data_IF_016677853268
#
_entry.id   IF_016677853268
#
_cell.length_a   1.000
_cell.length_b   1.000
_cell.length_c   1.000
_cell.angle_alpha   90.00
_cell.angle_beta   90.00
_cell.angle_gamma   90.00
#
_symmetry.space_group_name_H-M   'P 1'
#
loop_
_entity.id
_entity.type
_entity.pdbx_description
1 polymer ?
#
# COMPACT_ATOMS: atom_id res chain seq x y z
N UNK A 1 -1.71 -88.56 32.22
CA UNK A 1 -0.73 -87.21 32.66
C UNK A 1 -0.71 -86.91 31.15
N UNK A 2 -1.81 -85.68 30.71
CA UNK A 2 -1.44 -85.00 29.01
C UNK A 2 -1.73 -83.49 29.42
N UNK A 3 0.01 -82.57 28.93
CA UNK A 3 -0.05 -81.41 29.43
C UNK A 3 -0.76 -80.34 27.60
N UNK A 4 -1.55 -80.13 28.41
CA UNK A 4 -2.10 -79.33 27.40
C UNK A 4 -1.38 -78.23 27.19
N UNK A 5 -0.19 -77.60 25.96
CA UNK A 5 -0.13 -76.33 25.70
C UNK A 5 -0.89 -75.51 24.58
N UNK A 6 -1.20 -74.25 25.73
CA UNK A 6 -2.19 -73.65 25.13
C UNK A 6 -1.35 -72.52 24.63
N UNK A 7 -1.42 -72.14 23.01
CA UNK A 7 -0.94 -70.96 23.02
C UNK A 7 -1.75 -69.98 21.91
N UNK A 8 -1.41 -69.04 22.88
CA UNK A 8 -1.65 -67.53 22.81
C UNK A 8 -1.53 -67.20 21.59
N UNK A 9 -2.16 -67.15 20.58
CA UNK A 9 -2.46 -65.82 19.12
C UNK A 9 -2.32 -64.86 19.85
N UNK A 10 -1.76 -63.94 19.93
CA UNK A 10 -1.72 -62.48 19.91
C UNK A 10 -1.64 -61.98 18.57
N UNK A 11 -3.14 -61.24 18.04
CA UNK A 11 -3.14 -60.67 17.21
C UNK A 11 -3.06 -59.13 17.63
N UNK A 12 -1.86 -58.87 16.81
CA UNK A 12 -1.22 -57.15 16.37
C UNK A 12 -2.13 -56.93 15.55
N UNK A 13 -3.17 -55.98 16.02
CA UNK A 13 -3.49 -54.94 15.32
C UNK A 13 -3.05 -53.41 15.17
N UNK A 14 -2.34 -53.55 14.15
CA UNK A 14 -1.42 -52.06 13.49
C UNK A 14 -2.87 -51.44 12.94
N UNK A 15 -3.13 -50.69 13.96
CA UNK A 15 -3.94 -49.28 13.93
C UNK A 15 -3.38 -48.15 12.65
N UNK A 16 -3.64 -48.43 11.42
CA UNK A 16 -3.07 -47.39 10.57
C UNK A 16 -4.36 -45.84 10.89
N UNK A 17 -3.19 -45.47 11.27
CA UNK A 17 -3.80 -43.72 11.52
C UNK A 17 -3.56 -42.88 10.26
N UNK A 18 -4.61 -42.71 9.10
CA UNK A 18 -4.21 -41.54 8.61
C UNK A 18 -3.20 -40.38 9.12
N UNK A 19 -2.20 -40.48 8.42
CA UNK A 19 -1.67 -39.07 8.70
C UNK A 19 -2.05 -38.37 7.95
N UNK A 20 -2.85 -37.13 9.03
CA UNK A 20 -3.12 -35.76 8.44
C UNK A 20 -2.28 -35.02 7.96
N UNK A 21 -2.08 -34.88 6.50
CA UNK A 21 -1.62 -33.82 6.22
C UNK A 21 -1.52 -32.51 7.01
N UNK A 22 -0.77 -31.91 7.42
CA UNK A 22 -1.09 -30.65 7.85
C UNK A 22 -0.90 -29.51 6.91
N UNK A 23 -1.79 -29.19 5.89
CA UNK A 23 -1.73 -28.00 4.92
C UNK A 23 -0.68 -27.44 5.08
N UNK A 24 0.23 -27.36 4.56
CA UNK A 24 1.53 -26.36 4.86
C UNK A 24 0.75 -25.18 4.15
N UNK A 25 0.14 -24.39 4.87
CA UNK A 25 -0.15 -22.90 5.05
C UNK A 25 0.85 -21.89 4.73
N UNK A 26 1.70 -22.07 4.00
CA UNK A 26 2.84 -21.11 3.36
C UNK A 26 2.03 -20.02 3.02
N UNK A 27 2.69 -19.32 4.24
CA UNK A 27 2.34 -17.66 4.47
C UNK A 27 2.95 -17.11 3.64
N UNK A 28 3.39 -17.18 2.58
CA UNK A 28 4.30 -16.58 1.55
C UNK A 28 4.55 -14.95 1.89
N UNK A 29 5.21 -14.17 2.26
CA UNK A 29 5.51 -12.28 2.82
C UNK A 29 4.62 -11.88 1.75
N UNK A 30 4.10 -11.03 2.21
CA UNK A 30 2.80 -9.94 0.94
C UNK A 30 4.67 -9.00 0.37
N UNK A 31 3.97 -9.13 -0.76
CA UNK A 31 4.44 -8.31 -1.58
C UNK A 31 4.76 -7.18 -1.61
N UNK A 32 5.62 -6.24 -2.13
CA UNK A 32 5.35 -4.72 -1.55
C UNK A 32 4.26 -3.92 -2.44
N UNK A 33 3.63 -4.20 -3.40
CA UNK A 33 2.56 -3.99 -4.33
C UNK A 33 1.37 -4.46 -3.36
N UNK A 34 1.04 -5.84 -2.49
CA UNK A 34 0.14 -6.15 -1.69
C UNK A 34 0.86 -4.80 -0.05
N UNK A 35 1.36 -4.81 0.15
CA UNK A 35 1.59 -4.04 0.98
C UNK A 35 0.96 -2.54 1.21
N UNK A 36 1.25 -2.07 -0.62
CA UNK A 36 0.70 -0.97 -0.48
C UNK A 36 -0.65 -0.53 -0.83
N UNK A 37 -1.34 -1.85 -1.42
CA UNK A 37 -2.88 -1.83 -0.84
C UNK A 37 -3.70 -1.70 0.61
N UNK A 38 -2.85 -2.19 1.16
CA UNK A 38 -3.15 -2.76 2.58
C UNK A 38 -3.38 -1.21 3.37
N UNK A 39 -2.08 -0.74 2.97
CA UNK A 39 -1.24 0.83 3.52
C UNK A 39 -2.68 1.80 3.18
N UNK A 40 -3.10 1.34 1.83
CA UNK A 40 -4.39 2.63 1.47
C UNK A 40 -5.44 2.19 2.22
N UNK A 41 -5.92 1.16 1.61
CA UNK A 41 -7.23 0.32 2.61
C UNK A 41 -6.87 1.29 4.42
N UNK A 42 -5.82 0.77 5.28
CA UNK A 42 -5.57 1.31 6.50
C UNK A 42 -5.76 2.80 6.86
N UNK A 43 -5.45 3.84 5.66
CA UNK A 43 -5.54 5.05 5.64
C UNK A 43 -6.77 5.31 5.71
N UNK A 44 -7.47 4.65 4.80
CA UNK A 44 -9.08 4.94 4.31
C UNK A 44 -9.90 4.97 5.75
N UNK A 45 -9.50 3.93 6.43
CA UNK A 45 -10.21 3.19 7.35
C UNK A 45 -9.34 3.69 8.55
N UNK A 46 -8.67 5.02 8.75
CA UNK A 46 -8.41 5.84 9.53
C UNK A 46 -7.13 4.66 10.50
N UNK A 47 -6.71 3.43 10.13
CA UNK A 47 -5.85 2.59 11.22
C UNK A 47 -4.49 3.27 11.15
N UNK A 48 -3.90 4.58 11.24
CA UNK A 48 -2.73 4.99 10.95
C UNK A 48 -1.41 3.80 11.67
N UNK A 49 -1.37 3.34 12.19
CA UNK A 49 -0.15 2.66 13.21
C UNK A 49 -0.44 1.26 12.24
N UNK A 50 -1.29 1.00 11.17
CA UNK A 50 -1.02 -0.41 10.83
C UNK A 50 -0.87 0.46 9.22
N UNK A 51 -1.08 1.50 8.83
CA UNK A 51 -0.84 2.08 7.45
C UNK A 51 0.87 2.22 7.43
N UNK A 52 1.07 3.22 8.55
CA UNK A 52 2.89 2.90 9.09
C UNK A 52 3.65 1.69 8.92
N UNK A 53 2.83 0.82 9.57
CA UNK A 53 3.59 -0.46 9.49
C UNK A 53 4.13 -1.15 8.21
N UNK A 54 2.89 -1.19 7.55
CA UNK A 54 3.27 -1.71 5.49
C UNK A 54 3.64 -0.98 5.40
N UNK A 55 3.87 0.45 4.99
CA UNK A 55 4.80 1.39 4.66
C UNK A 55 6.62 1.17 4.93
N UNK A 56 6.69 1.06 6.29
CA UNK A 56 7.96 0.76 6.85
C UNK A 56 8.29 -0.41 6.26
N UNK A 57 7.34 -1.43 5.91
CA UNK A 57 8.13 -2.88 5.58
C UNK A 57 8.10 -2.29 3.81
N UNK A 58 7.57 -1.65 3.28
CA UNK A 58 7.10 -1.58 2.07
C UNK A 58 8.74 -0.78 1.56
N UNK A 59 8.76 0.42 2.45
CA UNK A 59 10.29 1.14 1.74
C UNK A 59 11.48 -0.08 2.03
N UNK A 60 11.37 -0.77 2.97
CA UNK A 60 13.17 -1.33 2.84
C UNK A 60 12.62 -2.29 1.98
N UNK A 61 11.76 -3.08 1.77
CA UNK A 61 11.82 -4.20 0.52
C UNK A 61 12.37 -3.71 -0.90
N UNK A 62 11.57 -2.34 -1.05
CA UNK A 62 11.93 -1.86 -2.41
C UNK A 62 12.07 -0.30 -2.02
N UNK A 63 12.92 0.42 -1.43
CA UNK A 63 13.92 1.61 -1.50
C UNK A 63 13.95 2.73 -2.65
N UNK A 64 13.47 1.97 -3.76
CA UNK A 64 13.65 2.95 -5.04
C UNK A 64 12.67 2.82 -5.95
N UNK A 65 11.46 2.01 -4.90
CA UNK A 65 9.94 2.44 -5.96
C UNK A 65 9.56 3.43 -5.53
N UNK A 66 8.99 4.06 -6.72
CA UNK A 66 8.54 5.34 -6.64
C UNK A 66 6.89 5.25 -6.23
N UNK A 67 6.13 4.06 -6.35
CA UNK A 67 4.72 4.19 -5.71
C UNK A 67 4.89 4.19 -4.08
N UNK A 68 6.06 3.44 -3.70
CA UNK A 68 6.05 3.66 -2.19
C UNK A 68 6.43 4.75 -1.38
N UNK A 69 7.04 5.66 -2.29
CA UNK A 69 7.02 7.05 -1.90
C UNK A 69 5.86 8.25 -1.52
N UNK A 70 5.40 7.07 -3.35
CA UNK A 70 3.62 7.80 -3.36
C UNK A 70 2.99 7.84 -2.34
N UNK A 71 2.68 6.83 -1.90
CA UNK A 71 1.92 6.16 -0.60
C UNK A 71 2.32 6.60 0.99
N UNK A 72 4.07 7.18 0.65
CA UNK A 72 4.08 7.57 2.11
C UNK A 72 3.81 8.89 2.31
N UNK A 73 4.22 9.59 0.65
CA UNK A 73 3.51 11.28 0.90
C UNK A 73 1.83 10.91 1.35
N UNK A 74 1.24 10.45 0.56
CA UNK A 74 -0.33 10.41 0.79
C UNK A 74 -0.27 10.02 2.36
N UNK A 75 0.16 9.03 2.94
CA UNK A 75 0.22 8.44 4.65
C UNK A 75 0.20 10.18 5.60
N UNK A 76 1.27 10.80 5.00
CA UNK A 76 1.52 11.76 5.44
C UNK A 76 0.71 12.97 5.44
N UNK A 77 0.42 13.28 4.51
CA UNK A 77 -0.73 14.36 3.99
C UNK A 77 -2.24 13.88 5.12
N UNK A 78 -2.28 12.42 4.85
CA UNK A 78 -3.52 12.75 5.15
C UNK A 78 -3.90 11.85 6.70
N UNK A 79 -2.68 11.66 7.54
CA UNK A 79 -2.93 11.44 9.21
C UNK A 79 -3.49 12.91 9.70
N UNK A 80 -3.89 11.68 11.00
CA UNK A 80 -3.83 13.25 12.00
C UNK A 80 -2.86 14.08 12.34
N UNK A 81 -2.71 15.31 12.12
CA UNK A 81 -1.73 16.08 12.31
C UNK A 81 -0.72 16.33 11.04
N UNK A 82 -1.43 16.48 9.78
CA UNK A 82 -0.62 15.95 8.93
C UNK A 82 0.80 16.78 8.56
N UNK A 83 1.49 16.19 8.41
CA UNK A 83 3.10 16.51 8.01
C UNK A 83 3.50 16.71 6.79
N UNK A 84 3.15 18.16 6.07
CA UNK A 84 3.36 18.59 5.09
C UNK A 84 4.72 18.64 4.42
N UNK A 85 5.60 18.94 5.40
CA UNK A 85 7.06 18.89 4.98
C UNK A 85 7.38 17.68 4.09
N UNK A 86 6.96 16.31 5.17
CA UNK A 86 7.42 14.95 4.99
C UNK A 86 6.47 14.28 3.49
N UNK A 87 5.42 15.07 3.73
CA UNK A 87 4.69 14.78 2.35
C UNK A 87 5.23 15.20 1.29
N UNK A 88 5.27 16.35 1.08
CA UNK A 88 6.37 17.32 -0.06
C UNK A 88 7.88 16.30 -0.31
N UNK A 89 8.59 16.09 0.89
CA UNK A 89 10.22 14.80 0.53
C UNK A 89 9.67 13.68 -0.01
N UNK A 90 8.38 13.12 0.51
CA UNK A 90 8.39 11.72 0.01
C UNK A 90 7.91 11.67 -1.64
N UNK A 91 6.44 12.66 -2.01
CA UNK A 91 6.20 13.20 -3.24
C UNK A 91 7.59 13.38 -4.44
N UNK A 92 8.20 14.59 -3.79
CA UNK A 92 9.30 14.58 -4.74
C UNK A 92 10.14 13.45 -4.91
N UNK A 93 10.65 12.72 -3.94
CA UNK A 93 11.35 11.02 -4.13
C UNK A 93 10.28 10.75 -5.04
N UNK A 94 9.59 10.64 -4.76
CA UNK A 94 8.47 9.86 -5.96
C UNK A 94 8.43 10.09 -7.70
N UNK A 95 8.80 11.25 -7.51
CA UNK A 95 8.82 12.03 -8.85
C UNK A 95 10.22 11.93 -9.46
N UNK A 96 11.26 11.90 -8.29
CA UNK A 96 12.61 11.93 -8.63
C UNK A 96 12.75 10.46 -9.23
N UNK A 97 12.24 9.10 -8.81
CA UNK A 97 12.06 7.48 -9.15
C UNK A 97 11.20 7.83 -10.56
N UNK A 98 10.24 8.43 -10.56
CA UNK A 98 9.57 8.44 -11.97
C UNK A 98 9.15 9.66 -12.33
N UNK A 99 9.76 10.54 -12.99
CA UNK A 99 8.96 11.57 -13.38
C UNK A 99 7.45 11.85 -14.21
N UNK A 100 7.15 10.53 -14.30
CA UNK A 100 6.23 10.04 -15.20
C UNK A 100 4.70 10.02 -14.00
N UNK A 101 4.95 9.70 -12.80
CA UNK A 101 4.10 9.36 -11.90
C UNK A 101 2.90 9.81 -12.06
N UNK A 102 2.17 9.64 -12.50
CA UNK A 102 0.72 10.65 -12.48
C UNK A 102 0.05 10.92 -11.14
N UNK A 103 -0.03 9.95 -9.83
CA UNK A 103 -0.43 10.35 -8.75
C UNK A 103 0.33 10.82 -7.93
N UNK A 104 1.83 10.69 -8.39
CA UNK A 104 2.23 11.57 -7.03
C UNK A 104 2.08 12.98 -7.90
N UNK A 105 2.11 13.23 -9.00
CA UNK A 105 1.94 14.70 -9.38
C UNK A 105 0.51 15.20 -8.85
N UNK A 106 -0.63 14.63 -8.93
CA UNK A 106 -1.65 14.95 -8.41
C UNK A 106 -1.30 15.26 -6.81
N UNK A 107 -1.71 14.24 -6.54
CA UNK A 107 -1.08 14.04 -4.71
C UNK A 107 -0.28 15.31 -4.11
N UNK A 108 0.63 15.69 -4.57
CA UNK A 108 1.51 16.39 -4.90
C UNK A 108 1.06 18.08 -4.66
N UNK A 109 0.40 18.18 -5.97
CA UNK A 109 -1.05 19.41 -6.75
C UNK A 109 -1.81 19.48 -5.47
N UNK A 110 -2.41 18.41 -4.57
CA UNK A 110 -3.65 18.52 -2.89
C UNK A 110 -2.52 19.05 -1.98
N UNK A 111 -1.47 18.60 -2.12
CA UNK A 111 -0.08 19.20 -0.67
C UNK A 111 -0.07 20.74 -1.36
N UNK A 112 0.08 21.01 -2.71
CA UNK A 112 0.09 22.19 -2.21
C UNK A 112 -0.77 23.14 -2.43
N UNK A 113 -2.20 22.71 -2.15
CA UNK A 113 -3.92 23.78 -2.00
C UNK A 113 -3.77 23.50 -0.54
N UNK A 114 -3.17 22.28 -0.09
CA UNK A 114 -2.92 22.43 1.85
C UNK A 114 -2.09 23.51 2.03
N UNK A 115 -1.17 24.07 1.45
CA UNK A 115 -0.21 25.07 1.86
C UNK A 115 -0.19 26.13 0.98
N UNK A 116 -1.54 26.54 0.66
CA UNK A 116 -1.72 27.77 0.40
C UNK A 116 -1.30 28.20 -1.10
N UNK A 117 -0.62 27.72 -2.55
CA UNK A 117 0.18 27.68 -2.75
C UNK A 117 -0.57 26.96 -4.25
N UNK A 118 -1.97 27.23 -4.64
CA UNK A 118 -2.40 27.07 -5.79
C UNK A 118 -1.97 27.23 -7.38
N UNK A 119 -0.75 28.22 -7.13
CA UNK A 119 0.17 28.13 -8.50
C UNK A 119 0.93 26.95 -8.62
N UNK A 120 1.41 26.84 -7.43
CA UNK A 120 2.10 25.72 -7.90
C UNK A 120 1.52 24.10 -8.08
N UNK A 121 0.35 24.04 -7.61
CA UNK A 121 -0.77 22.97 -8.00
C UNK A 121 -1.40 23.10 -9.78
N UNK A 122 -1.76 24.22 -9.73
CA UNK A 122 -1.83 24.21 -11.57
C UNK A 122 -0.88 23.94 -12.59
N UNK A 123 0.68 24.26 -11.76
CA UNK A 123 1.87 23.54 -12.70
C UNK A 123 1.66 22.27 -12.94
N UNK A 124 1.29 21.60 -11.59
CA UNK A 124 1.24 20.21 -11.95
C UNK A 124 -0.02 19.32 -12.70
N UNK A 125 -1.07 20.03 -12.65
CA UNK A 125 -2.16 19.92 -13.27
C UNK A 125 -2.03 20.47 -15.16
N UNK A 126 -0.94 21.06 -15.33
CA UNK A 126 -0.56 21.11 -16.27
C UNK A 126 0.45 20.00 -17.29
N UNK A 127 1.28 19.48 -16.07
CA UNK A 127 1.89 18.45 -16.38
C UNK A 127 1.08 16.89 -16.50
N UNK A 128 -0.04 17.29 -15.77
CA UNK A 128 -0.75 16.01 -15.71
C UNK A 128 -1.22 16.24 -17.28
N UNK A 129 -1.83 16.78 -17.89
CA UNK A 129 -2.18 17.58 -19.19
C UNK A 129 -1.61 16.63 -20.07
N UNK A 130 -0.60 16.65 -20.07
CA UNK A 130 0.95 16.43 -21.06
C UNK A 130 0.99 14.27 -20.83
N UNK A 131 1.03 14.06 -19.56
CA UNK A 131 0.94 12.99 -18.71
C UNK A 131 -0.02 12.00 -19.77
N UNK A 132 -1.14 13.04 -19.54
CA UNK A 132 -2.19 11.72 -20.03
C UNK A 132 -2.26 12.11 -21.64
N UNK A 133 -1.75 13.17 -22.04
CA UNK A 133 -2.31 13.07 -23.34
C UNK A 133 -3.72 13.91 -23.71
N UNK A 134 -4.23 13.93 -22.73
CA UNK A 134 -5.77 15.01 -22.61
C UNK A 134 -6.31 15.41 -20.98
N UNK A 135 -7.21 15.47 -20.93
CA UNK A 135 -7.96 15.50 -20.07
C UNK A 135 -9.12 15.04 -19.28
N UNK A 136 -8.67 14.02 -19.75
CA UNK A 136 -9.63 13.17 -19.63
C UNK A 136 -9.09 11.79 -18.04
N UNK A 137 -8.31 11.66 -17.65
CA UNK A 137 -7.64 10.74 -16.92
C UNK A 137 -8.13 11.31 -15.16
N UNK A 138 -7.94 10.27 -14.45
CA UNK A 138 -8.41 10.30 -13.30
C UNK A 138 -7.63 11.17 -12.77
N UNK A 139 -6.08 11.26 -12.72
CA UNK A 139 -5.27 12.36 -11.59
C UNK A 139 -5.92 13.54 -12.21
N UNK A 140 -5.68 13.88 -13.60
CA UNK A 140 -6.34 15.25 -14.09
C UNK A 140 -7.40 15.84 -13.79
N UNK A 141 -8.35 15.09 -13.69
CA UNK A 141 -9.37 15.51 -13.23
C UNK A 141 -9.71 16.01 -11.70
N UNK A 142 -9.42 14.98 -10.52
CA UNK A 142 -9.16 14.95 -9.28
C UNK A 142 -8.38 16.51 -8.84
N UNK A 143 -7.32 16.61 -9.39
CA UNK A 143 -6.54 17.75 -9.15
C UNK A 143 -7.50 19.02 -9.88
N UNK A 144 -7.76 18.90 -10.83
CA UNK A 144 -8.79 19.98 -11.42
C UNK A 144 -10.10 20.24 -10.65
N UNK A 145 -10.74 19.38 -10.22
CA UNK A 145 -11.86 19.89 -9.15
C UNK A 145 -11.15 19.87 -7.75
N UNK A 146 -10.17 19.61 -7.23
CA UNK A 146 -9.67 20.10 -5.85
C UNK A 146 -8.82 21.83 -6.33
N UNK A 147 -8.45 21.95 -7.42
CA UNK A 147 -8.10 22.90 -7.71
C UNK A 147 -9.38 24.10 -7.35
N UNK A 148 -10.67 24.01 -8.48
CA UNK A 148 -11.79 24.41 -8.56
C UNK A 148 -12.54 24.62 -6.81
N UNK A 149 -12.43 23.69 -5.88
CA UNK A 149 -13.32 23.53 -4.57
C UNK A 149 -11.86 24.46 -3.67
N UNK A 150 -10.74 24.69 -3.98
CA UNK A 150 -9.70 25.78 -3.07
C UNK A 150 -10.21 27.37 -3.78
N UNK A 151 -10.73 27.69 -5.07
CA UNK A 151 -10.51 28.93 -5.60
C UNK A 151 -11.66 29.05 -5.03
N UNK A 152 -12.85 28.38 -4.97
CA UNK A 152 -14.05 29.06 -4.63
C UNK A 152 -14.71 29.04 -2.78
N UNK A 153 -13.63 28.32 -2.28
CA UNK A 153 -13.82 28.70 -1.08
C UNK A 153 -12.88 29.76 -0.26
N UNK A 154 -12.57 30.70 -1.61
CA UNK A 154 -11.62 31.84 -0.96
C UNK A 154 -12.55 33.02 -1.04
#
# INVERSE_FOLDING_TARGET
MRLFSLLLVSLLYLANLPALAAGDVSHSTPSVAERLTDARKYIDTKNWSRAAFELDKAVREEPKNADVYNMLGFYNRKKPNADLPKAFENYNMALKLDPKHRAAHEYLGEAYLMDKKPAEAEKLLANLEVLCGNKNCEEYKDLAEAIAKYKAGQ
#
